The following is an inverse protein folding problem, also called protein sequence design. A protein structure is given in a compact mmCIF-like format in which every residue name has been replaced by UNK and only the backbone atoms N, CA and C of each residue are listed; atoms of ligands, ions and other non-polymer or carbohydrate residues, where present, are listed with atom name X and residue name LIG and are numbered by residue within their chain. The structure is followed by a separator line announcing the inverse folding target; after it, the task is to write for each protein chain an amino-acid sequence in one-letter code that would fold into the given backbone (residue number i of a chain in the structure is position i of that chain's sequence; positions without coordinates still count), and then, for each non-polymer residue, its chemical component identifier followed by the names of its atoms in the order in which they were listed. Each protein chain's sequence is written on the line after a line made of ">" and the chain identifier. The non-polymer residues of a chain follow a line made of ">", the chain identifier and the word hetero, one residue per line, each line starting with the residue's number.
data_IF_349130525138
#
_entry.id   IF_349130525138
#
_cell.length_a   1.000
_cell.length_b   1.000
_cell.length_c   1.000
_cell.angle_alpha   90.00
_cell.angle_beta   90.00
_cell.angle_gamma   90.00
#
_symmetry.space_group_name_H-M   'P 1'
#
loop_
_entity.id
_entity.type
_entity.pdbx_description
1 polymer ?
#
# COMPACT_ATOMS: atom_id res chain seq x y z
N UNK A 1 -9.21 6.90 60.20
CA UNK A 1 -8.32 6.38 59.87
C UNK A 1 -8.20 5.95 58.50
N UNK A 2 -7.88 6.69 57.11
CA UNK A 2 -8.54 5.92 55.63
C UNK A 2 -6.73 5.72 55.67
N UNK A 3 -6.15 4.51 55.12
CA UNK A 3 -5.21 4.29 54.50
C UNK A 3 -5.64 4.11 53.38
N UNK A 4 -5.21 4.80 52.37
CA UNK A 4 -5.32 4.80 51.02
C UNK A 4 -3.54 4.33 50.69
N UNK A 5 -3.19 3.34 50.76
CA UNK A 5 -2.12 3.18 49.91
C UNK A 5 -1.90 3.44 48.14
N UNK A 6 -1.64 4.97 47.95
CA UNK A 6 -1.47 5.09 47.03
C UNK A 6 0.11 3.33 46.32
N UNK A 7 -0.93 2.68 44.92
CA UNK A 7 -0.10 1.46 44.78
C UNK A 7 1.13 2.61 43.73
N UNK A 8 1.89 2.70 43.94
CA UNK A 8 3.09 3.75 42.96
C UNK A 8 2.96 2.73 41.41
N UNK A 9 2.45 4.35 40.94
CA UNK A 9 2.33 3.58 39.45
C UNK A 9 3.72 3.76 38.68
N UNK A 10 4.49 2.22 38.76
CA UNK A 10 5.22 2.40 38.12
C UNK A 10 5.56 2.89 36.49
N UNK A 11 6.20 4.43 36.27
CA UNK A 11 6.44 5.01 35.26
C UNK A 11 6.76 3.98 34.29
N UNK A 12 5.86 4.22 33.09
CA UNK A 12 6.32 3.14 32.06
C UNK A 12 7.68 4.12 31.09
N UNK A 13 7.44 5.43 31.58
CA UNK A 13 8.72 6.56 31.28
C UNK A 13 10.04 5.88 31.39
N UNK A 14 10.85 6.29 30.36
CA UNK A 14 12.29 6.03 30.44
C UNK A 14 12.90 6.97 31.36
N UNK A 15 13.94 6.61 32.19
CA UNK A 15 14.17 6.94 33.43
C UNK A 15 15.53 7.90 32.87
N UNK A 16 16.30 7.87 31.70
CA UNK A 16 16.71 9.12 30.86
C UNK A 16 16.86 8.00 29.17
N UNK A 17 17.51 9.08 28.32
CA UNK A 17 17.08 8.56 26.71
C UNK A 17 18.37 7.87 26.71
N UNK A 18 17.67 6.77 25.94
CA UNK A 18 18.15 5.70 25.42
C UNK A 18 19.10 6.00 24.07
N UNK A 19 20.59 5.69 23.68
CA UNK A 19 21.26 5.33 22.51
C UNK A 19 20.33 5.03 21.58
N UNK A 20 20.45 5.66 19.95
CA UNK A 20 19.85 4.65 19.09
C UNK A 20 19.82 3.29 18.73
N UNK A 21 21.36 3.05 19.12
CA UNK A 21 21.49 1.16 18.92
C UNK A 21 21.37 0.74 19.92
N UNK A 22 20.54 1.08 21.16
CA UNK A 22 19.98 0.78 22.09
C UNK A 22 18.83 0.77 22.58
N UNK A 23 17.88 1.84 21.61
CA UNK A 23 16.57 1.60 21.90
C UNK A 23 15.95 1.03 20.49
N UNK A 24 14.92 0.02 21.32
CA UNK A 24 14.49 -0.95 20.56
C UNK A 24 12.95 -0.45 19.19
N UNK A 25 13.19 0.87 19.66
CA UNK A 25 11.83 1.88 18.65
C UNK A 25 13.16 2.14 17.10
N UNK A 26 13.78 2.74 18.10
CA UNK A 26 15.28 3.10 16.86
C UNK A 26 15.57 2.16 15.80
N UNK A 27 15.96 1.06 16.44
CA UNK A 27 16.64 -0.38 15.75
C UNK A 27 15.34 -0.93 15.09
N UNK A 28 14.18 -1.20 14.88
CA UNK A 28 13.24 -1.24 14.37
C UNK A 28 12.76 -0.63 13.45
N UNK A 29 12.19 0.88 13.66
CA UNK A 29 12.36 1.40 12.39
C UNK A 29 13.20 1.56 11.23
N UNK A 30 14.63 2.05 12.03
CA UNK A 30 16.09 1.97 11.14
C UNK A 30 15.83 0.41 10.13
N UNK A 31 15.49 -0.22 10.68
CA UNK A 31 15.31 -1.90 9.91
C UNK A 31 14.12 -2.19 8.69
N UNK A 32 13.30 -0.61 8.72
CA UNK A 32 12.37 -0.22 7.58
C UNK A 32 12.90 0.53 6.26
N UNK A 33 11.73 0.09 4.98
CA UNK A 33 12.00 0.69 3.95
C UNK A 33 11.51 2.52 4.42
N UNK A 34 12.07 3.63 4.04
CA UNK A 34 12.10 4.78 4.79
C UNK A 34 10.64 5.25 4.57
N UNK A 35 9.93 4.50 3.49
CA UNK A 35 8.44 5.10 3.33
C UNK A 35 7.39 4.93 4.30
N UNK A 36 7.69 3.49 4.84
CA UNK A 36 7.16 2.38 6.00
C UNK A 36 7.31 3.44 7.43
N UNK A 37 8.68 4.09 7.25
CA UNK A 37 9.06 4.37 9.48
C UNK A 37 8.24 5.80 9.58
N UNK A 38 7.61 6.44 8.63
CA UNK A 38 6.19 7.52 9.77
C UNK A 38 5.47 6.83 9.86
N UNK A 39 4.82 5.68 9.67
CA UNK A 39 3.69 5.83 9.29
C UNK A 39 3.90 4.01 10.79
N UNK A 40 4.69 3.59 10.89
CA UNK A 40 5.30 2.99 11.71
C UNK A 40 5.38 3.63 13.51
N UNK A 41 6.18 4.72 13.08
CA UNK A 41 6.49 5.37 14.08
C UNK A 41 5.22 6.10 14.98
N UNK A 42 4.12 7.17 14.15
CA UNK A 42 2.95 7.32 14.86
C UNK A 42 2.28 5.95 15.26
N UNK A 43 2.10 4.66 14.73
CA UNK A 43 1.40 3.66 15.70
C UNK A 43 2.09 3.29 16.78
N UNK A 44 3.33 3.39 17.07
CA UNK A 44 3.94 3.44 18.16
C UNK A 44 3.82 4.66 19.22
N UNK A 45 3.75 5.74 18.60
CA UNK A 45 3.58 7.23 19.56
C UNK A 45 2.29 7.09 19.86
N UNK A 46 1.00 6.53 18.68
CA UNK A 46 -0.37 6.27 19.33
C UNK A 46 -0.12 5.12 20.88
N UNK A 47 0.41 3.81 20.27
CA UNK A 47 0.28 2.98 21.81
C UNK A 47 1.40 3.56 23.13
N UNK A 48 2.34 4.45 22.51
CA UNK A 48 2.99 4.90 24.08
C UNK A 48 1.62 5.98 24.46
N UNK A 49 1.27 6.48 23.66
CA UNK A 49 0.59 7.48 24.53
C UNK A 49 -0.68 7.21 25.16
N UNK A 50 -1.03 5.95 24.74
CA UNK A 50 -2.35 4.90 25.51
C UNK A 50 -1.76 4.70 26.97
N UNK A 51 -0.56 4.00 26.94
CA UNK A 51 0.06 3.40 27.92
C UNK A 51 0.44 4.15 29.03
N UNK A 52 0.75 5.66 29.02
CA UNK A 52 1.35 6.77 29.61
C UNK A 52 0.24 7.59 30.05
N UNK A 53 -1.35 7.76 29.49
CA UNK A 53 -2.21 8.79 29.40
C UNK A 53 -1.59 9.81 28.75
N UNK A 54 -0.85 9.41 27.60
CA UNK A 54 -0.20 10.90 26.97
C UNK A 54 1.03 11.63 27.20
N UNK A 55 1.79 11.03 28.34
CA UNK A 55 2.87 11.39 28.86
C UNK A 55 4.50 10.93 27.81
N UNK A 56 4.27 9.73 27.10
CA UNK A 56 4.87 8.96 26.46
C UNK A 56 4.77 9.37 24.90
N UNK A 57 5.82 9.37 23.99
CA UNK A 57 5.86 9.01 23.00
C UNK A 57 6.83 7.64 22.52
N UNK A 58 6.99 7.27 21.00
CA UNK A 58 7.75 5.94 21.16
C UNK A 58 9.38 6.19 21.34
N UNK A 59 9.76 7.28 21.41
CA UNK A 59 10.89 6.95 21.95
C UNK A 59 11.02 7.26 23.17
N UNK A 60 10.36 7.90 24.17
CA UNK A 60 10.15 8.20 25.84
C UNK A 60 9.75 6.43 26.27
N UNK A 61 8.78 5.90 25.75
CA UNK A 61 8.57 4.85 26.64
C UNK A 61 9.22 4.39 26.82
N UNK A 62 9.45 3.38 28.03
CA UNK A 62 10.26 2.20 28.57
C UNK A 62 9.58 1.01 27.92
N UNK A 63 9.90 1.05 26.80
CA UNK A 63 9.30 -0.69 25.90
C UNK A 63 9.46 -2.35 27.29
N UNK A 64 10.43 -2.03 27.81
CA UNK A 64 11.03 -3.02 28.45
C UNK A 64 10.48 -3.54 29.90
N UNK A 65 9.49 -2.30 29.64
CA UNK A 65 9.10 -2.47 31.52
C UNK A 65 7.54 -3.16 30.70
N UNK A 66 7.05 -3.42 29.43
CA UNK A 66 5.57 -3.71 28.79
C UNK A 66 5.50 -5.24 29.10
N UNK A 67 4.84 -5.69 30.23
CA UNK A 67 4.19 -7.01 30.39
C UNK A 67 2.76 -7.24 29.91
N UNK A 68 1.96 -8.47 29.58
CA UNK A 68 0.82 -9.33 29.59
C UNK A 68 -0.35 -8.24 29.65
N UNK A 69 -0.33 -7.66 30.75
CA UNK A 69 -1.52 -6.83 30.81
C UNK A 69 -1.16 -5.58 30.39
N UNK A 70 -0.14 -5.19 29.85
CA UNK A 70 -0.19 -3.18 28.79
C UNK A 70 -0.51 -3.73 27.19
N UNK A 71 -0.01 -5.32 27.03
CA UNK A 71 -0.25 -5.80 25.49
C UNK A 71 -1.79 -6.09 25.79
N UNK A 72 -2.19 -6.50 26.37
CA UNK A 72 -3.45 -7.13 26.40
C UNK A 72 -4.66 -5.61 26.23
N UNK A 73 -4.09 -4.74 27.57
CA UNK A 73 -5.04 -3.38 27.36
C UNK A 73 -5.03 -2.71 26.20
N UNK A 74 -3.90 -2.34 25.50
CA UNK A 74 -3.12 -1.98 24.18
C UNK A 74 -4.12 -2.67 23.38
N UNK A 75 -4.34 -4.12 22.75
CA UNK A 75 -4.85 -4.64 22.03
C UNK A 75 -6.64 -4.34 22.22
N UNK A 76 -6.93 -4.59 23.59
CA UNK A 76 -8.22 -4.26 23.53
C UNK A 76 -8.96 -2.89 22.82
N UNK A 77 -8.07 -1.66 23.57
CA UNK A 77 -8.54 0.03 23.46
C UNK A 77 -8.09 -0.07 22.09
N UNK A 78 -6.90 -0.71 21.08
CA UNK A 78 -6.86 -0.55 19.64
C UNK A 78 -8.30 -1.07 18.84
N UNK A 79 -8.78 -2.57 19.20
CA UNK A 79 -9.71 -3.54 18.81
C UNK A 79 -10.90 -2.34 19.05
N UNK A 80 -11.03 -1.54 20.16
CA UNK A 80 -12.04 -0.89 20.24
C UNK A 80 -12.60 0.56 19.59
N UNK A 81 -11.16 1.34 19.31
CA UNK A 81 -10.88 2.54 17.97
C UNK A 81 -10.63 2.47 17.03
N UNK A 82 -9.87 1.80 16.60
CA UNK A 82 -9.60 1.12 15.29
C UNK A 82 -10.39 0.08 14.50
N UNK A 83 -10.30 0.21 13.32
CA UNK A 83 -10.93 -0.89 12.16
C UNK A 83 -9.50 -1.87 12.32
N UNK A 84 -9.98 -3.39 12.20
CA UNK A 84 -9.16 -4.30 12.26
C UNK A 84 -7.89 -4.08 11.51
N UNK A 85 -7.88 -4.30 10.22
CA UNK A 85 -6.28 -4.17 9.68
C UNK A 85 -5.62 -2.83 10.09
N UNK A 86 -6.35 -1.87 10.77
CA UNK A 86 -5.74 -1.19 11.60
C UNK A 86 -4.63 -1.49 12.92
N UNK A 87 -5.44 -2.11 13.34
CA UNK A 87 -5.36 -2.32 14.90
C UNK A 87 -4.46 -3.84 14.85
N UNK A 88 -4.32 -4.80 13.89
CA UNK A 88 -3.18 -5.64 13.61
C UNK A 88 -2.23 -4.88 13.03
N UNK A 89 -1.81 -3.69 12.09
CA UNK A 89 -0.92 -2.96 11.88
C UNK A 89 -0.18 -2.75 13.01
N UNK A 90 -0.87 -2.17 13.94
CA UNK A 90 0.08 -1.04 15.44
C UNK A 90 0.40 -2.37 15.93
N UNK A 91 -0.35 -3.43 16.09
CA UNK A 91 0.15 -4.52 17.36
C UNK A 91 0.84 -5.68 16.40
N UNK A 92 1.26 -5.07 15.07
CA UNK A 92 2.29 -6.08 14.51
C UNK A 92 3.28 -4.87 14.49
N UNK A 93 3.68 -3.70 14.70
CA UNK A 93 4.67 -2.63 14.95
C UNK A 93 5.37 -3.31 16.62
N UNK A 94 3.69 -3.22 18.11
CA UNK A 94 4.19 -3.74 18.99
C UNK A 94 5.47 -4.73 19.19
N UNK A 95 4.59 -5.63 18.70
CA UNK A 95 5.33 -7.40 18.67
C UNK A 95 6.71 -7.37 17.97
N UNK A 96 7.19 -6.05 16.50
CA UNK A 96 8.43 -6.05 16.52
C UNK A 96 9.04 -5.24 17.49
N UNK A 97 8.70 -4.17 18.36
CA UNK A 97 9.70 -3.65 18.88
C UNK A 97 9.80 -4.35 20.19
N UNK A 98 8.87 -4.99 21.00
CA UNK A 98 9.54 -5.95 21.75
C UNK A 98 10.37 -6.82 21.15
N UNK A 99 10.18 -7.89 19.98
CA UNK A 99 11.00 -8.76 19.47
C UNK A 99 12.72 -7.64 19.50
N UNK A 100 12.52 -6.50 18.70
CA UNK A 100 13.94 -5.91 19.35
C UNK A 100 14.41 -5.60 20.69
N UNK A 101 13.35 -5.28 21.34
CA UNK A 101 13.80 -5.28 22.98
C UNK A 101 14.47 -6.30 23.18
N UNK A 102 13.99 -7.89 23.27
CA UNK A 102 15.01 -9.04 23.51
C UNK A 102 15.72 -9.62 22.67
N UNK A 103 16.25 -8.75 21.35
CA UNK A 103 17.49 -9.33 20.52
C UNK A 103 18.35 -8.30 21.54
N UNK A 104 18.08 -7.10 22.24
CA UNK A 104 19.03 -6.17 22.49
C UNK A 104 19.07 -6.72 24.46
N UNK A 105 18.48 -7.47 24.37
CA UNK A 105 18.98 -8.52 26.03
C UNK A 105 18.06 -7.94 26.87
N UNK A 106 17.26 -6.35 26.73
CA UNK A 106 15.98 -5.78 28.28
C UNK A 106 14.89 -6.51 28.06
N UNK A 107 14.30 -7.52 27.50
CA UNK A 107 13.56 -8.59 27.68
C UNK A 107 13.73 -9.66 27.56
N UNK A 108 13.46 -10.58 28.61
CA UNK A 108 13.88 -12.06 28.30
C UNK A 108 12.53 -12.41 27.51
N UNK A 109 12.88 -14.03 27.38
CA UNK A 109 12.53 -14.93 26.91
C UNK A 109 11.14 -15.33 26.72
N UNK A 110 10.80 -15.82 28.52
CA UNK A 110 9.51 -16.30 28.62
C UNK A 110 8.99 -14.99 28.71
N UNK A 111 9.19 -13.67 29.32
CA UNK A 111 8.79 -12.61 29.28
C UNK A 111 8.12 -12.03 28.07
N UNK A 112 8.58 -12.38 27.06
CA UNK A 112 8.37 -11.99 25.72
C UNK A 112 7.06 -12.86 25.30
N UNK A 113 7.78 -14.43 24.84
CA UNK A 113 6.21 -15.19 24.80
C UNK A 113 5.34 -14.52 25.65
N UNK A 114 5.13 -14.36 27.27
CA UNK A 114 3.94 -14.44 27.84
C UNK A 114 3.01 -12.59 27.12
N UNK A 115 3.83 -11.50 27.15
CA UNK A 115 3.71 -10.39 26.59
C UNK A 115 2.61 -10.74 25.56
N UNK A 116 3.44 -11.38 24.25
CA UNK A 116 3.13 -11.53 23.19
C UNK A 116 1.22 -13.07 23.01
N UNK A 117 1.17 -13.49 23.82
CA UNK A 117 0.56 -14.41 23.90
C UNK A 117 -1.11 -13.72 24.43
N UNK A 118 -1.25 -12.69 23.00
CA UNK A 118 -2.66 -12.28 22.54
C UNK A 118 -3.63 -12.88 21.86
N UNK A 119 -4.77 -13.35 21.75
CA UNK A 119 -5.69 -13.84 20.93
C UNK A 119 -5.56 -13.10 19.51
N UNK A 120 -6.30 -13.64 18.30
CA UNK A 120 -5.52 -13.05 17.07
C UNK A 120 -6.93 -12.47 17.09
N UNK A 121 -6.71 -11.09 16.69
CA UNK A 121 -7.39 -9.71 16.34
C UNK A 121 -8.32 -10.68 14.54
N UNK A 122 -9.41 -10.80 15.29
CA UNK A 122 -10.22 -11.51 13.81
C UNK A 122 -10.34 -10.43 12.98
N UNK A 123 -10.13 -10.21 11.69
CA UNK A 123 -10.57 -9.14 10.62
C UNK A 123 -12.31 -9.74 9.88
N UNK A 124 -13.03 -8.89 10.55
CA UNK A 124 -14.27 -9.22 9.78
C UNK A 124 -14.38 -8.11 8.08
N UNK A 125 -13.52 -7.75 7.79
CA UNK A 125 -13.36 -7.34 6.39
C UNK A 125 -13.35 -7.56 5.05
N UNK A 126 -14.68 -7.48 4.27
CA UNK A 126 -14.68 -7.96 3.07
C UNK A 126 -13.05 -6.80 2.41
N UNK A 127 -12.79 -7.51 1.55
CA UNK A 127 -11.60 -7.05 0.79
C UNK A 127 -11.94 -5.56 0.27
N UNK A 128 -11.41 -4.53 0.80
CA UNK A 128 -11.60 -2.76 0.35
C UNK A 128 -11.22 -3.02 -1.17
N UNK A 129 -11.83 -1.79 -1.61
CA UNK A 129 -12.09 -1.67 -3.26
C UNK A 129 -12.96 -2.05 -4.12
N UNK A 130 -13.23 -2.29 -5.35
CA UNK A 130 -13.82 -3.31 -6.48
C UNK A 130 -13.14 -2.70 -7.33
N UNK A 131 -13.59 -4.03 -8.00
CA UNK A 131 -13.38 -3.87 -10.27
C UNK A 131 -14.19 -2.59 -10.26
N UNK A 132 -13.33 -2.33 -11.46
CA UNK A 132 -14.08 -1.07 -11.99
C UNK A 132 -14.82 -1.91 -13.22
N UNK A 133 -15.84 -1.49 -13.32
CA UNK A 133 -16.77 -2.31 -14.93
C UNK A 133 -15.59 -1.40 -16.10
N UNK A 134 -16.54 -2.17 -17.92
CA UNK A 134 -16.03 -1.67 -18.30
C UNK A 134 -16.49 -0.36 -19.26
N UNK A 135 -17.96 -0.32 -18.64
CA UNK A 135 -18.35 1.10 -18.85
C UNK A 135 -17.77 2.45 -17.73
N UNK A 136 -17.53 2.26 -16.63
CA UNK A 136 -17.01 3.08 -15.78
C UNK A 136 -15.17 3.53 -16.47
N UNK A 137 -14.80 2.49 -16.54
CA UNK A 137 -13.42 2.66 -17.60
C UNK A 137 -13.57 3.61 -18.62
N UNK A 138 -14.57 3.06 -19.45
CA UNK A 138 -14.81 4.17 -20.71
C UNK A 138 -15.16 5.03 -20.53
N UNK A 139 -16.06 5.22 -19.37
CA UNK A 139 -16.64 6.90 -19.14
C UNK A 139 -15.19 7.79 -18.50
N UNK A 140 -14.61 7.04 -17.56
CA UNK A 140 -13.36 7.86 -17.56
C UNK A 140 -12.49 8.23 -18.54
N UNK A 141 -12.01 6.89 -19.12
CA UNK A 141 -11.18 7.45 -20.83
C UNK A 141 -12.20 8.78 -21.52
N UNK A 142 -13.22 8.90 -21.83
CA UNK A 142 -14.19 9.75 -22.55
C UNK A 142 -14.27 10.78 -21.72
N UNK A 143 -14.11 11.22 -20.57
CA UNK A 143 -13.88 12.65 -19.50
C UNK A 143 -12.32 12.73 -20.24
N UNK A 144 -11.36 12.60 -20.07
CA UNK A 144 -10.08 12.62 -20.17
C UNK A 144 -9.97 13.12 -21.64
N UNK A 145 -10.38 12.05 -23.02
CA UNK A 145 -9.92 12.07 -24.06
C UNK A 145 -10.87 13.42 -24.70
N UNK A 146 -12.17 13.60 -24.25
CA UNK A 146 -12.77 15.25 -24.43
C UNK A 146 -12.41 16.41 -24.02
N UNK A 147 -11.52 16.50 -22.55
CA UNK A 147 -10.61 17.12 -22.40
C UNK A 147 -9.04 17.74 -23.12
N UNK A 148 -9.55 18.58 -24.24
CA UNK A 148 -8.30 19.53 -25.62
C UNK A 148 -6.77 19.75 -24.38
N UNK A 149 -7.22 19.90 -23.38
CA UNK A 149 -5.94 20.27 -22.49
C UNK A 149 -4.78 19.36 -21.98
N UNK A 150 -3.61 19.88 -22.25
CA UNK A 150 -2.20 18.90 -21.54
C UNK A 150 -2.72 18.00 -20.62
N UNK A 151 -3.50 18.67 -19.51
CA UNK A 151 -3.95 17.83 -18.29
C UNK A 151 -4.79 16.75 -19.11
N UNK A 152 -5.86 16.86 -19.85
CA UNK A 152 -6.98 15.99 -20.28
C UNK A 152 -5.93 14.25 -20.77
N UNK A 153 -4.88 15.08 -22.12
CA UNK A 153 -3.80 13.96 -22.95
C UNK A 153 -2.88 13.02 -21.65
N UNK A 154 -2.63 14.03 -20.62
CA UNK A 154 -1.89 13.53 -19.53
C UNK A 154 -2.59 12.48 -18.84
N UNK A 155 -3.87 12.73 -18.43
CA UNK A 155 -4.78 11.81 -17.13
C UNK A 155 -5.32 10.71 -18.14
N UNK A 156 -5.57 10.98 -19.46
CA UNK A 156 -5.89 9.81 -20.45
C UNK A 156 -4.50 8.60 -20.68
N UNK A 157 -3.54 9.15 -20.95
CA UNK A 157 -2.53 8.23 -20.73
C UNK A 157 -2.04 7.90 -18.97
N UNK A 158 -2.44 8.06 -18.24
CA UNK A 158 -2.22 7.70 -16.51
C UNK A 158 -3.25 6.50 -16.77
N UNK A 159 -4.83 6.95 -17.01
CA UNK A 159 -5.50 5.68 -17.10
C UNK A 159 -5.41 4.46 -17.89
N UNK A 160 -4.75 4.60 -18.88
CA UNK A 160 -4.45 3.49 -20.00
C UNK A 160 -3.24 2.44 -19.23
N UNK A 161 -2.26 3.51 -19.00
CA UNK A 161 -1.14 3.11 -17.78
C UNK A 161 -1.54 1.85 -16.87
N UNK A 162 -2.61 2.91 -16.01
CA UNK A 162 -2.94 1.98 -14.73
C UNK A 162 -3.76 1.20 -15.39
N UNK A 163 -5.05 0.90 -15.74
CA UNK A 163 -5.37 -0.11 -16.75
C UNK A 163 -4.81 -1.11 -17.06
N UNK A 164 -4.27 -0.86 -17.92
CA UNK A 164 -3.15 -1.54 -19.31
C UNK A 164 -2.20 -2.55 -18.56
N UNK A 165 -1.69 -2.05 -17.70
CA UNK A 165 -0.06 -2.82 -16.61
C UNK A 165 -0.66 -2.88 -15.81
N UNK A 166 -1.58 -2.49 -15.00
CA UNK A 166 -2.07 -2.85 -13.71
C UNK A 166 -0.94 -2.40 -12.26
N UNK A 167 -0.08 -1.29 -12.88
CA UNK A 167 0.65 -0.70 -11.83
C UNK A 167 0.07 -0.16 -10.52
N UNK A 168 1.02 -0.32 -9.45
CA UNK A 168 0.38 0.56 -8.40
C UNK A 168 1.15 2.39 -8.76
N UNK A 169 0.32 2.90 -7.85
CA UNK A 169 0.00 4.47 -7.44
C UNK A 169 1.84 4.60 -7.52
N UNK A 170 2.32 4.18 -6.37
CA UNK A 170 3.81 4.64 -6.21
C UNK A 170 4.99 4.14 -7.72
N UNK A 171 4.45 3.10 -8.35
CA UNK A 171 5.43 2.70 -9.70
C UNK A 171 5.50 3.67 -10.73
N UNK A 172 3.89 3.94 -11.09
CA UNK A 172 3.37 4.64 -12.41
C UNK A 172 3.78 6.11 -12.17
N UNK A 173 4.32 6.69 -11.21
CA UNK A 173 5.22 7.91 -10.91
C UNK A 173 6.47 7.91 -11.21
N UNK A 174 7.00 6.94 -11.09
CA UNK A 174 7.85 6.40 -11.20
C UNK A 174 9.08 5.97 -12.32
N UNK A 175 8.17 6.18 -13.55
CA UNK A 175 8.58 5.45 -14.92
C UNK A 175 9.32 6.58 -15.24
N UNK A 176 10.09 6.32 -16.19
CA UNK A 176 10.95 7.55 -17.17
C UNK A 176 10.08 6.94 -18.54
N UNK A 177 11.40 7.95 -19.42
CA UNK A 177 10.49 8.12 -20.70
C UNK A 177 11.09 6.88 -21.35
N UNK A 178 12.63 6.58 -21.09
CA UNK A 178 13.33 5.18 -21.70
C UNK A 178 13.01 3.69 -20.71
N UNK A 179 11.78 3.92 -19.95
CA UNK A 179 11.21 2.94 -19.04
C UNK A 179 9.78 2.60 -20.43
N UNK A 180 9.46 3.35 -21.17
CA UNK A 180 8.77 2.71 -22.31
C UNK A 180 8.76 2.17 -23.38
N UNK A 181 8.84 1.03 -24.23
CA UNK A 181 8.62 0.76 -25.64
C UNK A 181 7.54 0.68 -26.62
N UNK A 182 7.37 1.93 -27.54
CA UNK A 182 6.15 2.18 -27.97
C UNK A 182 6.06 0.91 -28.90
N UNK A 183 6.89 0.50 -29.76
CA UNK A 183 6.54 -1.05 -30.64
C UNK A 183 6.03 -1.60 -30.09
N UNK A 184 6.04 -2.15 -28.82
CA UNK A 184 6.31 -3.71 -28.37
C UNK A 184 5.19 -3.23 -26.88
N UNK A 185 5.04 -2.22 -26.60
CA UNK A 185 4.26 -1.15 -25.46
C UNK A 185 4.74 -1.91 -24.24
N UNK A 186 5.92 -2.32 -23.94
CA UNK A 186 6.86 -2.34 -23.01
C UNK A 186 7.10 -1.37 -22.01
N UNK A 187 6.66 -1.77 -20.69
CA UNK A 187 7.70 -0.83 -19.65
C UNK A 187 8.18 -1.57 -18.65
N UNK A 188 9.20 -1.18 -18.47
CA UNK A 188 9.87 -1.68 -17.02
C UNK A 188 9.82 -0.74 -15.97
N UNK A 189 9.47 -2.20 -15.31
CA UNK A 189 9.07 -1.49 -13.67
C UNK A 189 10.39 -1.47 -12.88
N UNK A 190 10.52 -0.65 -12.81
CA UNK A 190 12.06 -0.54 -12.01
C UNK A 190 11.75 -0.63 -10.20
N UNK A 191 12.39 -1.13 -9.42
CA UNK A 191 12.43 -1.16 -8.09
C UNK A 191 11.04 -1.36 -7.77
N UNK A 192 10.82 -2.29 -8.16
CA UNK A 192 9.00 -2.36 -7.41
C UNK A 192 9.38 -2.96 -6.21
N UNK A 193 7.96 -3.56 -5.34
CA UNK A 193 7.85 -3.72 -3.92
C UNK A 193 9.06 -5.04 -3.71
N UNK A 194 9.84 -4.79 -3.26
CA UNK A 194 11.21 -6.02 -2.53
C UNK A 194 12.23 -5.52 -4.10
N UNK A 195 12.27 -4.70 -4.19
CA UNK A 195 13.69 -4.24 -5.16
C UNK A 195 14.01 -5.08 -6.47
N UNK A 196 12.58 -6.35 -6.58
CA UNK A 196 12.93 -6.46 -8.14
C UNK A 196 12.13 -6.17 -9.09
N UNK A 197 13.11 -5.73 -10.18
CA UNK A 197 12.44 -5.43 -11.60
C UNK A 197 11.56 -6.20 -12.06
N UNK A 198 10.74 -5.74 -13.20
CA UNK A 198 10.10 -6.52 -13.48
C UNK A 198 9.42 -5.63 -14.99
N UNK A 199 9.21 -6.59 -16.44
CA UNK A 199 8.47 -5.45 -18.00
C UNK A 199 6.83 -6.45 -17.72
N UNK A 200 6.28 -5.05 -17.69
CA UNK A 200 4.44 -5.56 -18.20
C UNK A 200 4.53 -5.10 -19.57
N UNK A 201 3.30 -5.07 -20.28
CA UNK A 201 2.69 -5.46 -21.18
C UNK A 201 1.67 -4.00 -21.58
N UNK A 202 1.59 -2.68 -22.18
CA UNK A 202 0.27 -2.17 -22.68
C UNK A 202 -0.25 -2.68 -23.61
N UNK A 203 -1.53 -3.00 -23.53
CA UNK A 203 -2.52 -3.54 -24.42
C UNK A 203 -2.55 -2.15 -26.39
N UNK A 204 -2.30 -2.56 -27.27
CA UNK A 204 -2.41 -1.48 -28.59
C UNK A 204 -3.33 -0.06 -28.12
N UNK A 205 -4.41 -0.82 -27.49
CA UNK A 205 -5.13 0.40 -27.01
C UNK A 205 -4.89 1.84 -26.15
N UNK A 206 -3.81 0.91 -25.21
CA UNK A 206 -3.44 1.85 -23.99
C UNK A 206 -1.78 2.71 -24.87
N UNK A 207 -1.26 2.01 -25.87
CA UNK A 207 -0.27 2.31 -26.39
C UNK A 207 -0.64 4.13 -26.97
N UNK A 208 -1.90 3.94 -27.48
CA UNK A 208 -2.04 5.15 -28.18
C UNK A 208 -2.03 6.10 -27.87
N UNK A 209 -2.86 6.35 -26.38
CA UNK A 209 -2.95 7.21 -25.32
C UNK A 209 -1.83 7.63 -24.85
N UNK A 210 -0.63 6.86 -24.48
CA UNK A 210 0.38 7.34 -24.37
C UNK A 210 1.60 8.01 -25.16
N UNK A 211 1.12 7.53 -26.69
CA UNK A 211 2.01 8.24 -27.92
C UNK A 211 1.25 9.55 -27.89
N UNK A 212 0.20 9.45 -28.14
CA UNK A 212 -0.72 11.02 -28.02
C UNK A 212 -0.22 12.04 -27.14
N UNK A 213 0.42 11.34 -25.67
CA UNK A 213 0.99 12.08 -24.64
C UNK A 213 2.43 12.58 -24.61
N UNK A 214 2.89 11.93 -25.59
CA UNK A 214 4.65 11.98 -25.88
C UNK A 214 4.58 12.92 -26.69
N UNK A 215 3.56 13.05 -27.97
CA UNK A 215 3.41 14.18 -28.37
C UNK A 215 3.44 15.60 -27.69
N UNK A 216 2.93 15.76 -27.15
CA UNK A 216 2.26 17.30 -25.86
C UNK A 216 3.51 17.16 -25.42
N UNK A 217 4.22 16.20 -24.60
CA UNK A 217 5.37 15.99 -23.44
C UNK A 217 7.10 16.00 -24.02
N UNK A 218 6.85 15.74 -25.67
CA UNK A 218 8.22 15.61 -26.00
C UNK A 218 8.84 14.29 -25.25
N UNK A 219 10.32 14.28 -26.24
CA UNK A 219 10.97 13.44 -26.29
C UNK A 219 12.35 13.14 -25.57
N UNK A 220 11.79 15.01 -24.40
CA UNK A 220 13.63 14.56 -23.78
C UNK A 220 13.25 13.84 -22.58
N UNK A 221 14.29 13.25 -22.52
CA UNK A 221 14.71 12.41 -20.96
C UNK A 221 13.99 12.99 -19.94
N UNK A 222 13.66 11.86 -18.93
CA UNK A 222 13.18 12.34 -17.38
C UNK A 222 11.85 11.21 -17.20
N UNK A 223 11.09 12.04 -16.15
CA UNK A 223 9.69 11.25 -16.00
C UNK A 223 8.11 11.16 -17.00
N UNK A 224 7.88 9.75 -17.35
CA UNK A 224 7.34 9.41 -18.03
C UNK A 224 5.87 10.30 -18.23
N UNK A 225 5.20 10.33 -16.73
CA UNK A 225 4.33 11.60 -16.80
C UNK A 225 4.91 12.61 -15.42
N UNK A 226 4.52 13.52 -16.29
CA UNK A 226 5.02 14.96 -15.77
C UNK A 226 4.10 15.97 -15.01
N UNK A 227 3.77 16.50 -14.00
CA UNK A 227 3.07 17.81 -13.48
C UNK A 227 2.49 18.64 -14.67
N UNK A 228 1.66 19.06 -14.23
CA UNK A 228 1.21 20.29 -15.21
C UNK A 228 1.23 21.61 -14.30
N UNK A 229 1.44 22.83 -14.38
CA UNK A 229 1.17 24.00 -13.75
C UNK A 229 0.16 24.55 -14.43
N UNK A 230 -0.67 25.06 -13.70
CA UNK A 230 -1.52 26.58 -14.20
C UNK A 230 -1.20 27.38 -15.30
N UNK A 231 -1.87 27.05 -16.74
CA UNK A 231 -1.22 27.66 -18.00
C UNK A 231 -0.91 26.74 -18.67
N UNK A 232 -1.03 25.21 -18.64
CA UNK A 232 -0.71 23.83 -19.34
C UNK A 232 0.61 23.99 -19.25
N UNK A 233 1.75 24.70 -18.71
CA UNK A 233 3.26 24.06 -18.54
C UNK A 233 3.48 23.28 -17.61
N UNK A 234 4.11 22.11 -18.68
CA UNK A 234 5.30 20.86 -18.20
C UNK A 234 6.18 21.21 -17.27
N UNK A 235 6.30 20.69 -16.02
CA UNK A 235 7.78 19.83 -15.13
C UNK A 235 7.81 19.04 -15.21
N UNK A 236 9.31 18.78 -16.10
CA UNK A 236 9.94 17.83 -15.98
C UNK A 236 10.65 17.34 -15.24
N UNK A 237 9.62 16.63 -14.01
CA UNK A 237 9.60 16.15 -13.02
C UNK A 237 8.78 15.03 -12.54
N UNK A 238 9.23 13.81 -11.91
CA UNK A 238 7.99 13.24 -11.41
C UNK A 238 6.97 13.58 -10.39
N UNK A 239 5.53 12.92 -11.07
CA UNK A 239 4.21 13.19 -10.13
C UNK A 239 4.93 12.50 -8.52
N UNK A 240 3.76 12.87 -7.55
CA UNK A 240 3.68 12.28 -6.39
C UNK A 240 2.60 11.44 -6.62
N UNK A 241 2.80 10.48 -5.60
CA UNK A 241 1.47 9.36 -5.84
C UNK A 241 0.46 9.74 -5.51
N UNK A 242 0.54 10.69 -4.59
CA UNK A 242 -0.87 11.60 -3.95
C UNK A 242 -1.60 12.63 -4.81
N UNK A 243 -0.80 13.08 -5.96
CA UNK A 243 -1.37 13.91 -7.49
C UNK A 243 -1.97 12.68 -7.99
N UNK A 244 -1.42 11.46 -8.50
CA UNK A 244 -2.23 10.38 -9.11
C UNK A 244 -3.48 10.25 -8.64
N UNK A 245 -3.71 10.35 -7.05
CA UNK A 245 -5.19 10.04 -6.53
C UNK A 245 -5.97 11.18 -6.85
N UNK A 246 -5.34 12.16 -6.64
CA UNK A 246 -6.45 13.59 -6.96
C UNK A 246 -7.29 13.64 -7.90
N UNK A 247 -6.07 13.57 -9.18
CA UNK A 247 -6.01 13.58 -10.62
C UNK A 247 -7.47 12.45 -11.05
N UNK A 248 -7.52 11.16 -10.23
CA UNK A 248 -8.19 10.35 -10.78
C UNK A 248 -9.41 10.48 -9.96
N UNK A 249 -9.38 10.93 -8.56
CA UNK A 249 -10.67 11.37 -7.91
C UNK A 249 -11.43 12.54 -8.73
N UNK A 250 -10.91 13.37 -9.45
CA UNK A 250 -11.41 14.57 -10.45
C UNK A 250 -12.27 13.77 -11.55
N UNK A 251 -11.29 13.11 -12.03
CA UNK A 251 -12.11 12.63 -13.36
C UNK A 251 -13.32 11.40 -12.84
N UNK A 252 -13.12 10.96 -11.99
CA UNK A 252 -14.32 10.15 -11.79
C UNK A 252 -15.13 10.81 -11.60
N UNK A 253 -15.12 11.97 -10.74
CA UNK A 253 -16.27 12.95 -10.03
C UNK A 253 -16.89 13.33 -11.50
N UNK A 254 -16.18 13.89 -12.62
CA UNK A 254 -16.68 14.26 -13.79
C UNK A 254 -17.22 13.30 -14.54
N UNK A 255 -16.81 12.37 -14.42
CA UNK A 255 -17.47 11.10 -15.36
C UNK A 255 -18.71 10.33 -14.95
N UNK A 256 -19.25 10.94 -13.35
CA UNK A 256 -20.37 10.25 -12.64
C UNK A 256 -19.74 8.84 -12.06
N UNK A 257 -18.26 8.41 -12.38
CA UNK A 257 -18.07 7.16 -11.84
C UNK A 257 -18.38 7.20 -9.70
N UNK A 258 -18.48 6.20 -9.59
CA UNK A 258 -18.33 6.24 -8.16
C UNK A 258 -16.58 6.07 -7.38
N UNK A 259 -17.14 6.76 -6.38
CA UNK A 259 -15.48 6.98 -5.63
C UNK A 259 -14.15 5.98 -5.70
N UNK A 260 -13.43 5.44 -6.35
CA UNK A 260 -12.55 4.64 -6.63
C UNK A 260 -11.18 5.13 -5.84
N UNK A 261 -9.97 4.16 -5.60
CA UNK A 261 -8.87 4.05 -5.88
C UNK A 261 -7.99 3.73 -6.46
N UNK A 262 -6.57 4.38 -7.01
CA UNK A 262 -6.03 3.68 -7.89
C UNK A 262 -5.63 2.25 -7.74
N UNK A 263 -5.24 1.76 -6.38
CA UNK A 263 -5.55 -0.11 -6.39
C UNK A 263 -6.54 -0.56 -7.16
N UNK A 264 -7.44 -0.20 -7.14
CA UNK A 264 -9.11 -0.85 -8.03
C UNK A 264 -8.66 -0.86 -9.63
N UNK A 265 -8.00 -0.20 -10.50
CA UNK A 265 -7.33 -0.38 -11.55
C UNK A 265 -6.60 -1.62 -11.64
N UNK A 266 -5.66 -1.77 -10.41
CA UNK A 266 -5.00 -3.05 -10.58
C UNK A 266 -5.72 -3.77 -10.29
N UNK A 267 -6.61 -4.42 -9.44
CA UNK A 267 -7.68 -4.97 -8.97
C UNK A 267 -8.32 -4.97 -10.29
N UNK A 268 -9.20 -4.73 -10.77
CA UNK A 268 -9.14 -5.02 -12.47
C UNK A 268 -8.60 -5.29 -13.59
N UNK A 269 -6.93 -5.04 -13.47
CA UNK A 269 -6.43 -5.89 -14.31
C UNK A 269 -6.25 -7.46 -13.55
N UNK A 270 -6.07 -7.99 -12.44
CA UNK A 270 -5.72 -8.62 -12.05
C UNK A 270 -7.16 -9.65 -12.77
N UNK A 271 -8.20 -9.37 -11.53
CA UNK A 271 -9.45 -10.32 -12.07
C UNK A 271 -9.66 -10.45 -13.56
N UNK A 272 -9.63 -9.39 -14.82
CA UNK A 272 -10.03 -9.32 -15.90
C UNK A 272 -8.85 -10.90 -16.88
N UNK A 273 -7.62 -10.18 -16.48
CA UNK A 273 -6.65 -11.62 -16.56
C UNK A 273 -6.96 -12.44 -16.42
N UNK A 274 -7.45 -12.93 -14.61
CA UNK A 274 -7.75 -14.21 -14.80
C UNK A 274 -9.06 -14.99 -15.02
N UNK A 275 -10.04 -13.64 -15.15
CA UNK A 275 -11.68 -14.26 -16.29
C UNK A 275 -11.18 -14.64 -17.65
N UNK A 276 -10.89 -14.03 -18.38
CA UNK A 276 -9.71 -14.13 -19.55
C UNK A 276 -9.06 -15.68 -19.61
N UNK A 277 -8.67 -16.35 -18.58
CA UNK A 277 -8.37 -17.67 -18.43
C UNK A 277 -6.57 -17.28 -18.39
N UNK A 278 -6.11 -16.47 -18.27
CA UNK A 278 -5.02 -16.36 -17.82
C UNK A 278 -3.93 -16.99 -16.48
N UNK A 279 -2.93 -18.14 -16.28
CA UNK A 279 -2.78 -18.85 -15.22
C UNK A 279 -1.94 -18.12 -14.13
N UNK A 280 -2.30 -18.02 -12.48
CA UNK A 280 -2.28 -17.30 -11.63
C UNK A 280 -0.84 -16.92 -11.22
N UNK A 281 0.08 -17.49 -11.67
CA UNK A 281 1.21 -17.30 -11.88
C UNK A 281 2.06 -16.30 -12.80
N UNK A 282 1.18 -16.32 -13.94
CA UNK A 282 1.55 -14.98 -15.06
C UNK A 282 0.73 -14.03 -14.60
N UNK A 283 -0.32 -13.55 -13.87
CA UNK A 283 -0.84 -13.02 -13.56
C UNK A 283 -0.13 -12.25 -12.16
N UNK A 284 0.67 -13.05 -11.55
CA UNK A 284 0.71 -12.57 -10.02
C UNK A 284 2.33 -12.32 -10.42
N UNK A 285 3.44 -12.73 -11.85
CA UNK A 285 4.45 -11.88 -12.14
C UNK A 285 4.21 -10.75 -12.81
N UNK A 286 2.92 -10.27 -13.97
CA UNK A 286 2.83 -9.09 -14.65
C UNK A 286 2.17 -8.10 -13.05
N UNK A 287 1.29 -8.50 -12.37
CA UNK A 287 1.21 -8.06 -10.96
C UNK A 287 2.35 -7.42 -9.92
N UNK A 288 3.12 -8.54 -10.14
CA UNK A 288 4.89 -7.65 -9.07
C UNK A 288 4.22 -8.22 -7.69
N UNK A 289 3.29 -9.26 -7.44
CA UNK A 289 2.85 -10.02 -6.46
C UNK A 289 3.50 -10.53 -5.73
N UNK A 290 4.23 -10.77 -4.30
CA UNK A 290 5.30 -11.57 -3.94
C UNK A 290 4.88 -12.86 -3.53
N UNK A 291 3.08 -12.96 -3.25
CA UNK A 291 2.93 -14.27 -3.12
C UNK A 291 1.33 -14.41 -4.20
N UNK A 292 1.29 -15.88 -4.78
CA UNK A 292 0.53 -16.34 -5.59
C UNK A 292 -0.97 -15.69 -4.77
N UNK A 293 -1.02 -15.86 -3.57
CA UNK A 293 -2.35 -15.81 -2.72
C UNK A 293 -2.70 -14.76 -2.20
N UNK A 294 -1.94 -13.39 -3.06
CA UNK A 294 -2.18 -12.50 -2.70
C UNK A 294 -3.11 -12.18 -4.38
N UNK A 295 -2.21 -12.77 -5.20
CA UNK A 295 -3.30 -12.60 -6.63
C UNK A 295 -4.65 -13.77 -6.63
N UNK A 296 -4.55 -14.78 -6.00
CA UNK A 296 -5.91 -15.43 -5.91
C UNK A 296 -6.97 -14.81 -4.78
N UNK A 297 -6.72 -14.00 -4.23
CA UNK A 297 -7.72 -12.84 -3.86
C UNK A 297 -8.80 -11.60 -5.05
N UNK A 298 -8.38 -12.18 -5.87
CA UNK A 298 -8.44 -11.11 -7.23
C UNK A 298 -9.48 -12.28 -8.03
N UNK A 299 -9.42 -13.70 -7.53
CA UNK A 299 -10.19 -14.66 -8.45
C UNK A 299 -11.80 -14.67 -8.87
N UNK A 300 -12.18 -13.71 -8.87
CA UNK A 300 -13.44 -14.17 -8.84
C UNK A 300 -14.19 -15.73 -9.52
N UNK A 301 -13.90 -16.24 -10.52
CA UNK A 301 -14.17 -17.55 -11.05
C UNK A 301 -14.79 -18.20 -10.01
N UNK A 302 -15.96 -18.40 -10.09
CA UNK A 302 -16.49 -19.58 -9.55
C UNK A 302 -16.38 -21.25 -9.76
N UNK A 303 -17.67 -22.06 -9.23
CA UNK A 303 -17.62 -23.18 -9.45
C UNK A 303 -17.59 -23.32 -11.24
N UNK A 304 -18.36 -22.55 -11.47
CA UNK A 304 -18.10 -22.54 -13.28
C UNK A 304 -17.01 -22.90 -14.11
N UNK A 305 -16.13 -21.89 -13.39
CA UNK A 305 -14.27 -21.87 -13.84
C UNK A 305 -14.13 -23.38 -13.80
N UNK A 306 -14.13 -24.19 -12.64
CA UNK A 306 -13.54 -25.65 -12.27
C UNK A 306 -14.19 -26.84 -13.19
N UNK A 307 -16.05 -26.42 -13.25
CA UNK A 307 -16.37 -27.05 -14.23
C UNK A 307 -15.80 -26.98 -15.67
N UNK A 308 -15.65 -26.13 -16.09
CA UNK A 308 -14.74 -25.64 -17.66
C UNK A 308 -13.43 -26.66 -17.52
N UNK A 309 -12.49 -26.32 -15.82
CA UNK A 309 -11.17 -26.85 -16.38
C UNK A 309 -11.55 -28.63 -16.41
N UNK A 310 -12.27 -28.75 -15.74
CA UNK A 310 -12.69 -30.22 -16.06
C UNK A 310 -13.01 -30.78 -17.04
N UNK A 311 -13.42 -30.13 -17.86
CA UNK A 311 -14.40 -30.60 -19.20
C UNK A 311 -13.22 -30.24 -20.34
N UNK A 312 -12.03 -29.74 -19.55
CA UNK A 312 -11.29 -29.84 -21.16
C UNK A 312 -9.98 -31.02 -20.82
N UNK A 313 -10.48 -32.08 -19.65
CA UNK A 313 -9.30 -32.94 -19.68
C UNK A 313 -10.22 -34.40 -20.77
N UNK A 314 -9.41 -34.84 -21.82
CA UNK A 314 -9.62 -35.62 -22.61
C UNK A 314 -10.05 -37.11 -22.09
N UNK A 315 -10.50 -37.80 -22.32
CA UNK A 315 -11.33 -38.70 -21.93
C UNK A 315 -11.22 -40.35 -23.32
#
# INVERSE_FOLDING_TARGET
>A
MSLATREATHSLALSEPLPLTRHPVAVYLNGLATGSRPTMKQALDTIASMLSGGECDALTLDWAKLRYPHTAAVQAELVARYESATAQKMMCALRRVLTEARKLQLVDAEELVLALELPKIKSTQRLRGRALSGAEIGALMSVCASDETVQGTRDAALVAILRGAGLRRAEVVKLELADFEPETGALEVRRGKGGKDRTVYLPQGAITFVEAWLEVRGRTPGALLCPIRRGGHLEMRHMTPQAVLLILQKRAERAGVESFSPHDFRRTFCSDLLDAGVDIVTVQKLAGHASPVTTAKYDRRGEEAKRKAVQNLGF
#
